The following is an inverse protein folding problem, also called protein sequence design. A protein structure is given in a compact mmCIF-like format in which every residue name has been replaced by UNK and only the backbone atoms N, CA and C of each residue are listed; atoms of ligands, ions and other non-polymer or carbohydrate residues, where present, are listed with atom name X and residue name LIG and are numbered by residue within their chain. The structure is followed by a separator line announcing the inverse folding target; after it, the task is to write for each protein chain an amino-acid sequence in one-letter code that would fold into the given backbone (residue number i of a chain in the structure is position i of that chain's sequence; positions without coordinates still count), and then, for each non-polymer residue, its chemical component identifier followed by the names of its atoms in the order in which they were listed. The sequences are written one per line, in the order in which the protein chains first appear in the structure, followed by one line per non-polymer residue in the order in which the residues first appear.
data_IF_753545680087
#
_entry.id   IF_753545680087
#
_cell.length_a   1.000
_cell.length_b   1.000
_cell.length_c   1.000
_cell.angle_alpha   90.00
_cell.angle_beta   90.00
_cell.angle_gamma   90.00
#
_symmetry.space_group_name_H-M   'P 1'
#
loop_
_entity.id
_entity.type
_entity.pdbx_description
1 polymer ?
#
# COMPACT_ATOMS: atom_id res chain seq x y z
N UNK A 1 66.89 59.75 -25.50
CA UNK A 1 66.19 60.15 -24.61
C UNK A 1 64.52 59.79 -24.91
N UNK A 2 64.30 59.28 -24.25
CA UNK A 2 62.84 59.01 -23.73
C UNK A 2 61.83 59.17 -24.97
N UNK A 3 60.70 58.73 -25.91
CA UNK A 3 59.88 58.26 -26.73
C UNK A 3 58.67 58.40 -25.00
N UNK A 4 57.86 59.01 -24.99
CA UNK A 4 56.75 59.41 -24.46
C UNK A 4 55.27 59.12 -25.42
N UNK A 5 54.91 58.20 -24.96
CA UNK A 5 53.51 57.17 -25.29
C UNK A 5 52.69 58.15 -25.34
N UNK A 6 52.27 58.75 -26.53
CA UNK A 6 50.76 59.67 -26.96
C UNK A 6 49.58 58.55 -27.43
N UNK A 7 49.25 58.40 -25.26
CA UNK A 7 47.89 57.49 -25.77
C UNK A 7 46.91 58.35 -26.61
N UNK A 8 46.58 57.29 -28.01
CA UNK A 8 45.41 57.83 -28.47
C UNK A 8 43.77 57.74 -27.80
N UNK A 9 44.01 57.21 -26.57
CA UNK A 9 42.59 57.06 -25.78
C UNK A 9 42.75 58.19 -24.85
N UNK A 10 41.71 59.09 -25.08
CA UNK A 10 41.66 60.22 -23.98
C UNK A 10 41.26 59.27 -22.88
N UNK A 11 41.84 59.72 -21.91
CA UNK A 11 41.76 59.40 -20.35
C UNK A 11 40.16 59.16 -19.88
N UNK A 12 39.23 60.19 -20.45
CA UNK A 12 37.64 60.76 -20.06
C UNK A 12 37.06 59.58 -21.10
N UNK A 13 37.52 58.58 -22.00
CA UNK A 13 36.64 57.26 -22.76
C UNK A 13 37.10 56.17 -21.67
N UNK A 14 38.92 55.94 -21.58
CA UNK A 14 38.93 54.95 -20.29
C UNK A 14 38.61 54.85 -18.86
N UNK A 15 38.08 56.72 -18.41
CA UNK A 15 37.25 57.04 -17.23
C UNK A 15 36.09 56.22 -17.42
N UNK A 16 35.27 56.43 -18.79
CA UNK A 16 33.56 55.81 -18.90
C UNK A 16 33.28 54.74 -19.41
N UNK A 17 34.72 54.22 -19.50
CA UNK A 17 34.80 52.63 -19.88
C UNK A 17 34.71 51.73 -18.37
N UNK A 18 35.65 52.21 -17.44
CA UNK A 18 35.54 52.04 -16.22
C UNK A 18 34.58 52.02 -15.77
N UNK A 19 33.84 53.36 -15.49
CA UNK A 19 32.38 53.49 -15.04
C UNK A 19 31.32 52.63 -15.51
N UNK A 20 31.57 52.00 -16.63
CA UNK A 20 30.33 50.87 -17.05
C UNK A 20 30.76 49.63 -16.78
N UNK A 21 32.12 49.06 -16.55
CA UNK A 21 32.78 47.98 -15.60
C UNK A 21 32.00 47.78 -14.04
N UNK A 22 32.02 48.78 -13.62
CA UNK A 22 31.66 48.84 -12.36
C UNK A 22 29.88 48.49 -11.91
N UNK A 23 29.54 48.42 -13.65
CA UNK A 23 28.05 47.62 -13.60
C UNK A 23 28.37 46.01 -13.29
N UNK A 24 29.43 45.37 -11.82
CA UNK A 24 28.84 44.94 -11.03
C UNK A 24 27.90 43.82 -11.82
N UNK A 25 28.63 42.54 -12.47
CA UNK A 25 28.38 41.89 -12.56
C UNK A 25 28.09 40.53 -11.43
N UNK A 26 27.35 41.37 -10.20
CA UNK A 26 26.58 40.39 -9.43
C UNK A 26 25.87 39.14 -10.32
N UNK A 27 26.68 38.26 -10.31
CA UNK A 27 25.57 37.47 -10.04
C UNK A 27 24.49 37.11 -9.42
N UNK A 28 23.43 37.48 -10.13
CA UNK A 28 21.93 38.02 -10.07
C UNK A 28 22.13 36.77 -8.61
N UNK A 29 21.95 37.50 -7.98
CA UNK A 29 22.03 36.48 -6.58
C UNK A 29 20.78 37.01 -5.89
N UNK A 30 19.56 35.78 -6.75
CA UNK A 30 18.59 35.74 -6.35
C UNK A 30 17.52 36.87 -5.66
N UNK A 31 17.31 37.84 -6.16
CA UNK A 31 16.58 39.18 -5.28
C UNK A 31 16.52 38.34 -3.41
N UNK A 32 16.49 39.29 -2.71
CA UNK A 32 16.45 38.68 -1.12
C UNK A 32 15.35 38.54 -1.17
N UNK A 33 13.64 39.57 -1.74
CA UNK A 33 12.70 38.48 -1.91
C UNK A 33 12.26 37.05 -2.87
N UNK A 34 12.65 36.46 -3.63
CA UNK A 34 12.76 35.59 -4.11
C UNK A 34 13.23 34.73 -3.53
N UNK A 35 14.65 34.27 -2.84
CA UNK A 35 15.14 33.99 -1.95
C UNK A 35 13.94 33.01 -0.84
N UNK A 36 13.03 33.77 -0.18
CA UNK A 36 12.22 33.51 0.67
C UNK A 36 11.37 32.77 -0.07
N UNK A 37 10.47 33.34 -1.24
CA UNK A 37 9.60 32.70 -2.20
C UNK A 37 9.92 31.40 -2.33
N UNK A 38 11.17 30.69 -2.55
CA UNK A 38 11.85 29.79 -2.87
C UNK A 38 12.07 28.48 -1.67
N UNK A 39 12.38 29.22 -0.86
CA UNK A 39 12.26 28.77 0.61
C UNK A 39 10.63 27.76 0.58
N UNK A 40 9.51 29.12 0.92
CA UNK A 40 8.19 28.76 0.94
C UNK A 40 7.74 27.87 0.05
N UNK A 41 8.31 27.68 -1.31
CA UNK A 41 7.77 26.64 -2.09
C UNK A 41 8.28 25.54 -1.79
N UNK A 42 9.50 25.63 -1.17
CA UNK A 42 10.37 24.19 -0.66
C UNK A 42 9.49 23.47 0.86
N UNK A 43 9.50 24.51 1.31
CA UNK A 43 8.60 24.20 2.55
C UNK A 43 6.89 23.77 2.38
N UNK A 44 6.80 23.95 1.45
CA UNK A 44 5.32 23.87 0.74
C UNK A 44 5.71 22.36 -0.02
N UNK A 45 6.65 21.99 -0.70
CA UNK A 45 6.54 20.59 -1.32
C UNK A 45 7.35 20.00 0.32
N UNK A 46 8.14 20.04 1.37
CA UNK A 46 8.29 18.99 1.85
C UNK A 46 7.20 18.83 3.07
N UNK A 47 6.38 19.71 3.08
CA UNK A 47 4.80 19.83 3.76
C UNK A 47 3.83 19.14 3.24
N UNK A 48 3.53 19.10 1.76
CA UNK A 48 2.81 18.04 0.51
C UNK A 48 3.17 16.56 1.22
N UNK A 49 4.97 16.48 0.84
CA UNK A 49 5.24 14.94 1.24
C UNK A 49 5.08 13.97 2.29
N UNK A 50 5.36 15.34 3.55
CA UNK A 50 4.44 14.61 4.89
C UNK A 50 3.73 14.43 4.86
N UNK A 51 2.43 14.86 4.67
CA UNK A 51 0.90 14.37 4.46
C UNK A 51 0.74 13.53 3.50
N UNK A 52 1.57 13.04 2.15
CA UNK A 52 1.16 12.09 1.58
C UNK A 52 2.13 11.01 2.09
N UNK A 53 3.16 10.67 2.54
CA UNK A 53 3.63 9.99 3.53
C UNK A 53 2.97 9.66 4.64
N UNK A 54 2.31 10.72 5.75
CA UNK A 54 1.34 10.23 6.66
C UNK A 54 -0.15 9.47 6.41
N UNK A 55 -0.68 9.45 5.40
CA UNK A 55 -1.58 8.71 4.66
C UNK A 55 -1.36 6.97 4.38
N UNK A 56 -1.80 6.41 5.71
CA UNK A 56 -1.88 5.11 5.51
C UNK A 56 -2.69 4.48 4.79
N UNK A 57 -2.91 3.82 3.82
CA UNK A 57 -4.37 3.52 2.86
C UNK A 57 -4.18 1.38 3.43
N UNK A 58 -5.69 1.47 3.62
CA UNK A 58 -5.76 -0.13 3.82
C UNK A 58 -5.87 -1.09 2.65
N UNK A 59 -4.70 -2.15 2.98
CA UNK A 59 -5.09 -3.30 1.97
C UNK A 59 -5.96 -4.13 2.47
N UNK A 60 -6.82 -3.77 1.27
CA UNK A 60 -8.28 -4.90 0.87
C UNK A 60 -8.35 -5.93 0.09
N UNK A 61 -8.13 -7.63 0.59
CA UNK A 61 -7.79 -8.59 -0.26
C UNK A 61 -9.54 -9.04 -0.36
N UNK A 62 -9.51 -9.38 -1.43
CA UNK A 62 -11.43 -10.35 -1.87
C UNK A 62 -11.16 -11.23 -1.60
N UNK A 63 -12.05 -12.17 -0.94
CA UNK A 63 -12.25 -13.20 -0.65
C UNK A 63 -13.79 -13.74 -1.30
N UNK A 64 -13.97 -14.83 -1.42
CA UNK A 64 -15.36 -15.90 -1.47
C UNK A 64 -15.35 -16.63 -0.28
N UNK A 65 -17.07 -16.42 0.37
CA UNK A 65 -17.02 -17.23 1.31
C UNK A 65 -18.55 -18.23 1.41
N UNK A 66 -18.76 -18.85 2.44
CA UNK A 66 -20.21 -19.49 2.32
C UNK A 66 -20.42 -19.36 3.75
N UNK A 67 -21.19 -19.12 4.71
CA UNK A 67 -21.90 -19.25 5.67
C UNK A 67 -22.68 -20.62 6.16
N UNK A 68 -21.86 -21.04 6.81
CA UNK A 68 -22.05 -22.87 7.39
C UNK A 68 -22.25 -22.15 9.36
N UNK A 69 -23.39 -23.47 9.38
CA UNK A 69 -23.60 -23.69 10.92
C UNK A 69 -22.29 -24.62 11.37
N UNK A 70 -21.14 -24.81 12.30
CA UNK A 70 -20.68 -25.42 12.73
C UNK A 70 -20.71 -26.14 14.25
N UNK A 71 -20.93 -27.11 14.24
CA UNK A 71 -20.47 -27.42 16.14
C UNK A 71 -19.00 -26.93 16.52
N UNK A 72 -19.39 -26.37 17.77
CA UNK A 72 -17.98 -25.72 17.91
C UNK A 72 -17.85 -26.77 19.06
N UNK A 73 -17.00 -27.59 19.05
CA UNK A 73 -16.05 -28.21 20.42
C UNK A 73 -15.51 -27.40 21.65
N UNK A 74 -16.44 -26.61 22.17
CA UNK A 74 -16.35 -26.03 23.19
C UNK A 74 -16.45 -26.35 24.61
N UNK A 75 -15.69 -26.88 25.42
CA UNK A 75 -15.87 -27.37 26.75
C UNK A 75 -17.34 -28.03 27.61
N UNK A 76 -17.56 -28.66 27.72
CA UNK A 76 -18.89 -29.28 29.04
C UNK A 76 -20.03 -28.43 28.40
N UNK A 77 -20.99 -29.81 28.20
CA UNK A 77 -22.42 -29.78 28.06
C UNK A 77 -23.21 -28.71 27.61
N UNK A 78 -22.79 -28.02 26.78
CA UNK A 78 -24.04 -27.16 25.54
C UNK A 78 -23.32 -27.42 24.12
N UNK A 79 -24.33 -28.28 23.17
CA UNK A 79 -24.11 -28.26 22.16
C UNK A 79 -24.87 -27.01 21.36
N UNK A 80 -24.01 -25.84 21.40
CA UNK A 80 -24.24 -24.63 20.81
C UNK A 80 -23.93 -24.67 19.57
N UNK A 81 -24.73 -24.74 18.60
CA UNK A 81 -24.26 -24.52 17.09
C UNK A 81 -23.93 -22.84 16.98
N UNK A 82 -22.50 -22.73 16.63
CA UNK A 82 -22.15 -21.20 16.29
C UNK A 82 -22.50 -21.17 15.15
N UNK A 83 -22.91 -19.90 14.08
CA UNK A 83 -22.66 -20.11 12.64
C UNK A 83 -21.43 -19.04 12.61
N UNK A 84 -20.89 -20.08 11.51
CA UNK A 84 -19.46 -19.33 11.33
C UNK A 84 -19.56 -18.60 9.76
N UNK A 85 -18.34 -18.04 9.38
CA UNK A 85 -18.12 -17.69 7.62
C UNK A 85 -16.91 -18.26 7.57
N UNK A 86 -17.48 -19.59 6.42
CA UNK A 86 -15.82 -20.14 6.09
C UNK A 86 -15.63 -18.91 4.73
N UNK A 87 -13.97 -18.12 5.18
CA UNK A 87 -13.58 -17.12 3.96
C UNK A 87 -12.37 -18.41 3.14
N UNK A 88 -12.58 -18.53 1.83
CA UNK A 88 -11.90 -18.65 0.80
C UNK A 88 -11.25 -17.60 0.18
N UNK A 89 -9.98 -17.91 0.54
CA UNK A 89 -8.64 -16.53 -0.11
C UNK A 89 -7.39 -17.54 -0.87
N UNK A 90 -6.78 -16.18 -1.68
CA UNK A 90 -6.00 -17.10 -2.51
C UNK A 90 -4.64 -17.82 -1.91
N UNK A 91 -4.33 -18.34 -2.30
CA UNK A 91 -2.62 -18.48 -1.44
C UNK A 91 -1.99 -17.76 -1.46
N UNK A 92 -1.66 -17.00 -2.51
CA UNK A 92 -0.59 -15.72 -2.20
C UNK A 92 -1.06 -15.02 -0.64
N UNK A 93 -2.15 -14.77 -0.27
CA UNK A 93 -1.97 -14.03 0.68
C UNK A 93 -2.34 -14.86 1.65
N UNK A 94 -1.31 -16.27 1.96
CA UNK A 94 -1.64 -17.15 3.34
C UNK A 94 -0.50 -16.39 4.62
N UNK A 95 0.33 -15.72 3.71
CA UNK A 95 1.72 -15.05 4.76
C UNK A 95 1.18 -13.86 5.61
N UNK A 96 0.04 -12.76 4.90
CA UNK A 96 -0.91 -11.99 5.42
C UNK A 96 -1.97 -12.02 6.11
N UNK A 97 -2.33 -13.12 6.21
CA UNK A 97 -3.50 -13.76 6.74
C UNK A 97 -3.33 -13.72 8.44
N UNK A 98 -3.96 -13.00 9.48
CA UNK A 98 -3.50 -13.43 10.74
C UNK A 98 -5.50 -13.36 11.51
N UNK A 99 -5.15 -13.86 12.54
CA UNK A 99 -6.31 -13.90 13.76
C UNK A 99 -6.58 -12.59 14.07
N UNK A 100 -7.75 -12.25 13.92
CA UNK A 100 -8.19 -10.70 14.88
C UNK A 100 -8.14 -9.85 13.56
N UNK A 101 -7.99 -10.07 12.61
CA UNK A 101 -8.08 -9.19 11.50
C UNK A 101 -9.91 -9.06 10.96
N UNK A 102 -9.96 -7.75 10.55
CA UNK A 102 -11.58 -7.27 10.31
C UNK A 102 -11.37 -7.36 8.97
N UNK A 103 -13.12 -8.23 8.89
CA UNK A 103 -13.97 -8.36 7.86
C UNK A 103 -14.70 -8.28 7.57
N UNK A 104 -15.00 -7.59 6.05
CA UNK A 104 -16.22 -7.00 5.92
C UNK A 104 -16.76 -8.28 4.75
N UNK A 105 -17.81 -8.47 5.31
CA UNK A 105 -19.00 -9.67 4.70
C UNK A 105 -19.93 -9.61 4.13
N UNK A 106 -19.73 -9.17 3.08
CA UNK A 106 -21.46 -9.27 2.06
C UNK A 106 -22.08 -10.17 1.38
N UNK A 107 -23.31 -10.43 1.48
CA UNK A 107 -24.35 -11.22 0.92
C UNK A 107 -24.65 -11.02 -0.06
N UNK A 108 -24.26 -12.25 -0.87
CA UNK A 108 -24.54 -12.22 -2.50
C UNK A 108 -25.92 -12.36 -3.20
N UNK A 109 -26.44 -11.83 -3.38
CA UNK A 109 -27.92 -11.46 -3.71
C UNK A 109 -28.67 -10.45 -2.85
N UNK A 110 -28.35 -10.44 -1.77
CA UNK A 110 -28.83 -9.49 -0.90
C UNK A 110 -29.01 -7.74 -0.39
N UNK A 111 -27.22 -7.78 -0.91
CA UNK A 111 -26.42 -6.46 -0.38
C UNK A 111 -26.44 -6.30 0.81
N UNK A 112 -26.46 -7.37 1.81
CA UNK A 112 -26.77 -7.12 3.35
C UNK A 112 -24.85 -7.22 3.80
N UNK A 113 -24.40 -6.15 4.31
CA UNK A 113 -22.91 -6.25 4.85
C UNK A 113 -23.27 -5.99 6.07
N UNK A 114 -21.95 -6.79 6.59
CA UNK A 114 -21.72 -6.93 7.91
C UNK A 114 -20.22 -7.02 8.30
N UNK A 115 -19.71 -6.48 9.87
CA UNK A 115 -18.33 -6.69 10.37
C UNK A 115 -17.88 -8.07 10.95
N UNK A 116 -17.10 -8.30 10.84
CA UNK A 116 -16.58 -9.37 11.98
C UNK A 116 -14.88 -9.28 12.20
N UNK A 117 -14.36 -10.20 12.23
CA UNK A 117 -12.86 -10.41 13.11
C UNK A 117 -13.03 -12.03 12.98
N UNK A 118 -11.36 -12.48 11.87
CA UNK A 118 -10.87 -13.10 12.05
C UNK A 118 -10.86 -13.98 13.02
N UNK A 119 -11.57 -15.11 13.44
CA UNK A 119 -10.87 -16.25 14.69
C UNK A 119 -9.96 -17.03 14.68
N UNK A 120 -10.14 -17.91 13.35
CA UNK A 120 -9.22 -18.76 13.08
C UNK A 120 -8.86 -18.79 11.42
N UNK A 121 -7.45 -18.90 11.66
CA UNK A 121 -6.38 -19.19 10.55
C UNK A 121 -6.25 -20.41 10.01
N UNK A 122 -6.48 -21.43 9.22
CA UNK A 122 -5.60 -22.35 8.35
C UNK A 122 -4.46 -22.48 8.21
N UNK A 123 -3.35 -23.04 8.60
CA UNK A 123 -1.51 -22.39 8.61
C UNK A 123 -1.58 -23.63 6.93
N UNK A 124 -2.24 -24.11 6.77
CA UNK A 124 -2.22 -24.75 5.09
C UNK A 124 -3.41 -24.72 4.26
N UNK A 125 -3.11 -24.42 2.65
CA UNK A 125 -3.50 -24.01 1.57
C UNK A 125 -4.12 -25.68 1.60
N UNK A 126 -5.75 -25.48 1.66
CA UNK A 126 -6.12 -26.83 1.29
C UNK A 126 -6.93 -26.85 -0.04
N UNK A 127 -7.46 -28.09 -0.37
CA UNK A 127 -7.70 -28.22 -1.78
C UNK A 127 -9.53 -27.97 -1.38
N UNK A 128 -9.52 -28.07 -2.48
CA UNK A 128 -11.92 -27.99 -2.51
C UNK A 128 -12.36 -29.23 -1.95
N UNK A 129 -11.53 -30.58 -2.32
CA UNK A 129 -12.04 -31.55 -1.45
C UNK A 129 -11.82 -31.66 -0.12
N UNK A 130 -10.69 -31.05 0.39
CA UNK A 130 -10.56 -31.24 1.62
C UNK A 130 -11.39 -29.87 2.43
N UNK A 131 -11.83 -28.86 1.30
CA UNK A 131 -12.44 -27.79 2.63
C UNK A 131 -14.06 -28.70 2.38
N UNK A 132 -14.79 -29.31 1.31
CA UNK A 132 -15.55 -29.60 1.61
C UNK A 132 -15.68 -30.83 2.51
N UNK A 133 -14.88 -31.64 3.00
CA UNK A 133 -15.25 -33.05 3.76
C UNK A 133 -14.65 -32.27 4.94
N UNK A 134 -14.00 -31.60 5.30
CA UNK A 134 -13.63 -31.17 6.90
C UNK A 134 -14.82 -29.80 7.08
N UNK A 135 -15.48 -29.21 6.66
CA UNK A 135 -17.17 -28.42 6.63
C UNK A 135 -18.45 -28.63 6.41
N UNK A 136 -17.84 -30.20 6.15
CA UNK A 136 -19.49 -30.93 5.36
C UNK A 136 -20.45 -29.62 4.33
N UNK A 137 -19.62 -29.45 3.44
CA UNK A 137 -20.48 -27.88 2.82
C UNK A 137 -21.40 -28.61 1.83
N UNK A 138 -22.62 -28.19 1.57
CA UNK A 138 -23.56 -28.58 0.78
C UNK A 138 -23.36 -29.09 -0.96
N UNK A 139 -23.75 -29.73 -1.37
CA UNK A 139 -23.05 -30.11 -2.73
C UNK A 139 -23.25 -28.68 -3.76
N UNK A 140 -24.41 -27.95 -3.96
CA UNK A 140 -24.60 -26.64 -4.51
C UNK A 140 -23.97 -25.57 -4.17
N UNK A 141 -23.23 -25.56 -2.65
CA UNK A 141 -22.30 -24.42 -2.38
C UNK A 141 -21.26 -24.94 -2.59
N UNK A 142 -20.22 -26.21 -2.87
CA UNK A 142 -19.54 -26.74 -3.57
C UNK A 142 -18.76 -26.30 -4.48
N UNK A 143 -19.52 -25.42 -5.59
CA UNK A 143 -19.17 -24.91 -6.98
C UNK A 143 -18.58 -24.10 -6.72
N UNK A 144 -19.08 -22.86 -5.74
CA UNK A 144 -18.34 -21.96 -5.58
C UNK A 144 -16.67 -21.92 -5.22
N UNK A 145 -16.36 -23.31 -4.65
CA UNK A 145 -15.21 -23.64 -4.34
C UNK A 145 -14.38 -24.21 -5.52
N UNK A 146 -13.70 -23.25 -6.29
CA UNK A 146 -13.19 -23.72 -7.67
C UNK A 146 -11.78 -24.15 -7.66
N UNK A 147 -11.02 -23.72 -6.67
CA UNK A 147 -9.58 -23.94 -6.60
C UNK A 147 -8.73 -24.03 -4.69
N UNK A 148 -7.63 -24.11 -4.87
CA UNK A 148 -6.97 -24.06 -3.56
C UNK A 148 -6.64 -22.91 -2.98
N UNK A 149 -7.32 -23.04 -1.74
CA UNK A 149 -7.61 -21.92 -0.80
C UNK A 149 -7.01 -21.39 0.14
N UNK A 150 -6.32 -20.33 1.10
CA UNK A 150 -6.57 -20.27 2.18
C UNK A 150 -7.71 -20.51 3.38
N UNK A 151 -7.97 -21.04 3.92
CA UNK A 151 -9.55 -21.02 4.78
C UNK A 151 -9.23 -20.30 6.03
N UNK A 152 -10.19 -19.17 6.24
CA UNK A 152 -10.00 -18.58 7.25
C UNK A 152 -11.98 -18.73 7.71
N UNK A 153 -11.58 -18.52 9.15
CA UNK A 153 -12.96 -19.07 9.53
C UNK A 153 -13.38 -17.55 10.72
N UNK A 154 -14.52 -16.91 10.56
CA UNK A 154 -14.87 -15.54 11.22
C UNK A 154 -16.39 -16.21 11.56
N UNK A 155 -16.58 -16.00 13.09
CA UNK A 155 -17.62 -15.95 13.75
C UNK A 155 -18.60 -15.08 12.81
N UNK A 156 -20.23 -14.75 12.97
CA UNK A 156 -21.41 -14.36 12.52
C UNK A 156 -21.63 -13.25 13.64
N UNK A 157 -21.20 -12.04 13.28
CA UNK A 157 -22.08 -10.82 14.57
C UNK A 157 -22.80 -9.96 13.95
N UNK A 158 -23.76 -10.22 14.33
CA UNK A 158 -24.89 -10.51 15.16
C UNK A 158 -25.33 -11.95 14.68
N UNK A 159 -25.03 -12.33 15.80
CA UNK A 159 -25.50 -14.12 15.83
C UNK A 159 -27.17 -14.61 14.81
N UNK A 160 -27.77 -13.77 15.08
CA UNK A 160 -29.46 -13.84 14.18
C UNK A 160 -29.44 -13.69 12.57
N UNK A 161 -27.75 -12.90 12.55
CA UNK A 161 -27.97 -12.89 10.62
C UNK A 161 -27.36 -14.03 10.86
N UNK A 162 -26.63 -15.26 11.00
CA UNK A 162 -26.03 -16.20 10.93
C UNK A 162 -27.17 -17.67 10.32
N UNK A 163 -28.53 -17.42 11.28
CA UNK A 163 -29.51 -18.26 10.83
C UNK A 163 -30.07 -17.81 9.55
N UNK A 164 -30.70 -16.89 9.71
CA UNK A 164 -30.78 -16.10 8.54
C UNK A 164 -30.44 -16.23 6.86
N UNK A 165 -29.07 -16.05 7.46
CA UNK A 165 -28.64 -16.73 5.70
C UNK A 165 -27.34 -17.91 5.60
N UNK A 166 -27.90 -18.68 6.53
CA UNK A 166 -27.45 -20.42 6.28
C UNK A 166 -27.17 -20.96 4.69
N UNK A 167 -26.35 -20.83 4.57
CA UNK A 167 -25.86 -21.87 3.28
C UNK A 167 -26.02 -20.71 2.13
N UNK A 168 -26.12 -19.42 2.26
CA UNK A 168 -25.91 -18.37 1.46
C UNK A 168 -24.71 -18.58 0.98
N UNK A 169 -23.77 -17.76 -0.13
CA UNK A 169 -22.83 -17.15 -0.59
C UNK A 169 -22.24 -15.81 -0.15
N UNK A 170 -21.09 -15.86 0.44
CA UNK A 170 -20.84 -14.32 0.31
C UNK A 170 -19.94 -14.11 -0.25
N UNK A 171 -19.05 -12.69 -0.45
CA UNK A 171 -18.18 -12.01 -0.66
C UNK A 171 -17.16 -11.32 0.47
N UNK A 172 -16.20 -11.84 0.46
CA UNK A 172 -15.52 -10.99 1.59
C UNK A 172 -14.09 -9.88 1.51
N UNK A 173 -14.34 -9.19 2.27
CA UNK A 173 -12.86 -8.01 2.73
C UNK A 173 -11.98 -8.27 3.36
N UNK A 174 -10.64 -8.67 3.58
CA UNK A 174 -10.26 -9.01 4.23
C UNK A 174 -9.06 -7.36 4.68
N UNK A 175 -8.92 -6.85 5.67
CA UNK A 175 -8.02 -5.71 5.82
C UNK A 175 -6.59 -6.36 6.41
N UNK A 176 -5.90 -6.95 5.39
CA UNK A 176 -4.63 -7.73 5.37
C UNK A 176 -3.55 -6.79 5.89
N UNK A 177 -3.61 -5.50 5.91
CA UNK A 177 -2.53 -4.15 6.37
C UNK A 177 -3.00 -3.18 5.89
N UNK A 178 -1.81 -2.12 6.22
CA UNK A 178 -1.62 -0.74 5.45
C UNK A 178 -0.43 -0.70 4.66
N UNK A 179 -0.53 -0.19 3.58
CA UNK A 179 0.24 0.63 2.47
C UNK A 179 0.43 2.22 2.87
N UNK A 180 1.69 3.31 2.50
CA UNK A 180 1.55 4.32 2.12
C UNK A 180 1.25 4.41 1.16
N UNK A 181 0.81 5.68 0.59
CA UNK A 181 0.15 6.31 -0.42
C UNK A 181 1.50 6.62 -1.06
N UNK A 182 2.39 6.68 -1.08
CA UNK A 182 3.68 7.09 -1.73
C UNK A 182 3.95 5.38 -2.68
N UNK A 183 3.90 4.18 -2.13
CA UNK A 183 3.68 3.37 -3.19
C UNK A 183 2.81 2.81 -3.81
N UNK A 184 1.83 4.03 -4.33
CA UNK A 184 0.94 3.77 -5.34
C UNK A 184 1.39 5.22 -6.42
N UNK A 185 2.32 5.70 -6.36
CA UNK A 185 2.87 6.44 -6.95
C UNK A 185 3.96 5.49 -7.93
N UNK A 186 3.79 5.38 -9.50
CA UNK A 186 4.24 4.90 -10.00
C UNK A 186 5.65 4.84 -10.66
N UNK A 187 6.17 6.21 -9.76
CA UNK A 187 7.52 6.53 -10.33
C UNK A 187 8.16 6.26 -9.14
N UNK A 188 7.90 6.30 -7.84
CA UNK A 188 8.74 5.94 -6.58
C UNK A 188 8.69 4.37 -7.17
N UNK A 189 8.28 3.56 -7.19
CA UNK A 189 8.61 2.33 -7.56
C UNK A 189 9.49 2.03 -8.58
N UNK A 190 9.84 2.75 -9.13
CA UNK A 190 10.21 2.48 -10.52
C UNK A 190 12.10 2.98 -9.78
N UNK A 191 12.14 4.29 -9.78
CA UNK A 191 13.61 4.60 -8.69
C UNK A 191 13.99 3.96 -7.55
N UNK A 192 13.09 2.83 -6.63
CA UNK A 192 13.83 1.56 -5.96
C UNK A 192 13.98 0.53 -6.90
N UNK A 193 13.50 0.22 -7.99
CA UNK A 193 14.38 -0.98 -8.78
C UNK A 193 15.55 -0.40 -9.55
N UNK A 194 15.76 0.88 -9.81
CA UNK A 194 16.92 1.67 -10.42
C UNK A 194 18.17 1.64 -10.01
N UNK A 195 17.78 2.23 -8.66
CA UNK A 195 18.78 1.97 -7.57
C UNK A 195 19.44 0.69 -6.64
N UNK A 196 18.32 -0.64 -6.89
CA UNK A 196 18.58 -1.72 -7.19
C UNK A 196 19.52 -2.53 -7.67
N UNK A 197 18.92 -1.91 -8.95
CA UNK A 197 20.09 -2.81 -10.08
C UNK A 197 21.54 -1.85 -9.98
N UNK A 198 21.48 -0.41 -9.56
CA UNK A 198 22.90 0.05 -10.16
C UNK A 198 23.54 -0.59 -8.65
N UNK A 199 23.17 -0.96 -7.80
CA UNK A 199 23.53 -1.59 -6.76
C UNK A 199 24.04 -2.69 -6.65
N UNK A 200 23.31 -3.67 -7.99
CA UNK A 200 24.36 -5.25 -7.85
C UNK A 200 25.21 -4.93 -9.36
N UNK A 201 25.07 -3.94 -10.28
CA UNK A 201 26.40 -3.78 -10.62
C UNK A 201 27.27 -3.12 -10.08
N UNK A 202 27.21 -2.54 -9.12
CA UNK A 202 28.81 -2.18 -8.35
C UNK A 202 29.53 -3.35 -7.59
N UNK A 203 28.52 -4.08 -6.91
CA UNK A 203 28.87 -5.49 -6.90
C UNK A 203 29.96 -6.85 -7.45
N UNK A 204 29.27 -6.40 -9.09
CA UNK A 204 29.66 -7.32 -10.03
C UNK A 204 30.74 -7.02 -10.14
N UNK A 205 30.94 -5.37 -10.48
CA UNK A 205 32.81 -4.86 -11.01
C UNK A 205 33.74 -5.17 -9.63
N UNK A 206 32.79 -4.99 -8.49
CA UNK A 206 33.72 -5.16 -7.18
C UNK A 206 34.62 -6.84 -7.40
N UNK A 207 33.59 -7.66 -7.48
CA UNK A 207 33.90 -9.53 -7.53
C UNK A 207 34.72 -9.61 -8.68
N UNK A 208 35.14 -8.83 -9.93
CA UNK A 208 36.16 -9.14 -11.11
C UNK A 208 37.60 -8.31 -10.91
N UNK A 209 37.81 -7.58 -9.85
CA UNK A 209 39.10 -7.05 -9.44
C UNK A 209 39.48 -7.91 -8.23
#
# INVERSE_FOLDING_TARGET
MSSLDKSIFRERAIEKYMRRREIHVVLRLVSPPMFFFLWGLLLLAVCGGAVVWSIQIPILVQGKGIVLQQAVPQQANTKQQETIVLLLLSPDQQENLKVGQSVTITIVGTNTSFTSTIGKVQPEVMSPMDIRTQFNVAAPLSQAISGPSVVAIAPVQPASLGHTYLGSQCESQVKIGSQSALSLVPVVNNFASYLDNAQKLFDTIRKEV
#
